data_IF_250499165023
#
_entry.id   IF_250499165023
#
_cell.length_a   1.000
_cell.length_b   1.000
_cell.length_c   1.000
_cell.angle_alpha   90.00
_cell.angle_beta   90.00
_cell.angle_gamma   90.00
#
_symmetry.space_group_name_H-M   'P 1'
#
loop_
_entity.id
_entity.type
_entity.pdbx_description
1 polymer ?
#
# COMPACT_ATOMS: atom_id res chain seq x y z
N UNK A 1 24.95 -1.68 -86.87
CA UNK A 1 25.75 -1.33 -85.56
C UNK A 1 25.41 0.12 -85.37
N UNK A 2 25.10 0.08 -83.89
CA UNK A 2 25.27 1.58 -83.07
C UNK A 2 24.44 2.60 -83.75
N UNK A 3 23.51 2.76 -83.60
CA UNK A 3 22.23 3.24 -82.76
C UNK A 3 22.40 4.53 -81.84
N UNK A 4 22.35 5.49 -82.00
CA UNK A 4 22.43 7.42 -81.22
C UNK A 4 21.40 6.83 -79.97
N UNK A 5 22.01 7.04 -78.90
CA UNK A 5 21.32 7.07 -77.43
C UNK A 5 21.06 8.79 -77.79
N UNK A 6 19.76 9.55 -76.97
CA UNK A 6 19.83 10.14 -76.59
C UNK A 6 18.93 10.17 -74.90
N UNK A 7 19.14 10.72 -74.04
CA UNK A 7 18.72 10.83 -72.61
C UNK A 7 17.57 10.94 -72.50
N UNK A 8 17.16 9.75 -71.61
CA UNK A 8 15.69 9.59 -71.51
C UNK A 8 15.53 10.51 -69.79
N UNK A 9 14.32 11.63 -70.27
CA UNK A 9 13.48 11.94 -69.55
C UNK A 9 13.32 12.20 -67.76
N UNK A 10 12.92 13.31 -67.77
CA UNK A 10 12.38 13.17 -66.11
C UNK A 10 11.24 12.93 -65.70
N UNK A 11 11.36 12.18 -65.25
CA UNK A 11 10.38 11.22 -64.24
C UNK A 11 9.77 12.59 -63.21
N UNK A 12 8.72 12.99 -63.18
CA UNK A 12 7.94 13.42 -62.33
C UNK A 12 7.15 12.69 -62.08
N UNK A 13 7.03 12.71 -60.53
CA UNK A 13 6.31 11.77 -59.40
C UNK A 13 5.00 12.58 -59.07
N UNK A 14 4.25 12.08 -60.05
CA UNK A 14 2.79 12.60 -59.41
C UNK A 14 2.22 11.98 -58.18
N UNK A 15 2.66 12.63 -57.10
CA UNK A 15 1.81 11.70 -55.78
C UNK A 15 0.14 11.77 -56.07
N UNK A 16 -0.33 10.50 -56.56
CA UNK A 16 -1.63 10.58 -56.53
C UNK A 16 -2.35 10.51 -55.27
N UNK A 17 -2.10 11.19 -53.90
CA UNK A 17 -2.97 11.32 -52.89
C UNK A 17 -4.26 10.51 -53.18
N UNK A 18 -4.53 9.31 -52.53
CA UNK A 18 -5.48 8.37 -52.69
C UNK A 18 -6.68 9.02 -51.71
N UNK A 19 -7.51 9.40 -52.13
CA UNK A 19 -8.43 10.15 -51.48
C UNK A 19 -9.35 8.80 -50.60
N UNK A 20 -9.43 9.13 -49.13
CA UNK A 20 -10.07 8.04 -48.59
C UNK A 20 -11.03 8.18 -49.05
N UNK A 21 -12.07 6.85 -49.39
CA UNK A 21 -13.24 7.10 -49.45
C UNK A 21 -14.28 6.98 -48.44
N UNK A 22 -15.26 7.65 -47.89
CA UNK A 22 -16.01 7.90 -46.87
C UNK A 22 -17.02 6.97 -47.34
N UNK A 23 -16.74 6.04 -46.28
CA UNK A 23 -17.40 4.82 -46.62
C UNK A 23 -18.88 4.83 -45.81
N UNK A 24 -19.95 5.11 -46.61
CA UNK A 24 -20.81 5.39 -45.81
C UNK A 24 -21.58 4.23 -45.10
N UNK A 25 -21.60 4.23 -43.48
CA UNK A 25 -21.88 3.30 -42.62
C UNK A 25 -23.28 3.52 -42.60
N UNK A 26 -23.71 2.02 -42.93
CA UNK A 26 -25.33 1.43 -42.18
C UNK A 26 -25.45 2.08 -41.05
N UNK A 27 -27.13 2.22 -40.70
CA UNK A 27 -27.44 3.38 -39.71
C UNK A 27 -27.67 2.43 -38.65
N UNK A 28 -27.05 1.07 -39.20
CA UNK A 28 -27.50 0.11 -37.53
C UNK A 28 -25.45 -0.43 -37.12
N UNK A 29 -24.64 0.08 -38.04
CA UNK A 29 -23.40 0.24 -37.47
C UNK A 29 -22.56 1.81 -37.63
N UNK A 30 -23.06 2.75 -37.32
CA UNK A 30 -23.11 4.66 -37.17
C UNK A 30 -22.46 4.40 -35.49
N UNK A 31 -21.18 4.49 -35.65
CA UNK A 31 -20.31 4.68 -34.68
C UNK A 31 -19.74 3.72 -34.27
N UNK A 32 -19.74 2.47 -34.98
CA UNK A 32 -19.18 1.06 -34.66
C UNK A 32 -17.97 0.62 -36.01
N UNK A 33 -17.21 0.62 -35.27
CA UNK A 33 -15.61 0.55 -36.16
C UNK A 33 -15.33 -0.78 -35.96
N UNK A 34 -14.79 -1.71 -37.21
CA UNK A 34 -14.02 -2.78 -37.02
C UNK A 34 -12.42 -2.22 -37.03
N UNK A 35 -11.48 -2.95 -36.33
CA UNK A 35 -10.03 -2.49 -36.66
C UNK A 35 -9.61 -4.08 -35.96
N UNK A 36 -8.18 -3.86 -36.42
CA UNK A 36 -6.98 -4.76 -36.31
C UNK A 36 -5.66 -4.29 -35.55
N UNK A 37 -5.39 -4.41 -34.40
CA UNK A 37 -4.52 -4.48 -34.20
C UNK A 37 -3.11 -5.15 -33.59
N UNK A 38 -1.99 -4.88 -33.48
CA UNK A 38 -0.51 -5.78 -33.31
C UNK A 38 -0.85 -6.29 -31.81
N UNK A 39 -1.73 -5.20 -30.88
CA UNK A 39 -1.39 -5.10 -29.20
C UNK A 39 -2.36 -6.20 -29.04
N UNK A 40 -3.78 -6.07 -29.61
CA UNK A 40 -5.35 -6.39 -28.87
C UNK A 40 -5.53 -7.75 -29.74
N UNK A 41 -5.26 -7.29 -31.50
CA UNK A 41 -5.66 -8.54 -32.38
C UNK A 41 -6.83 -7.48 -33.16
N UNK A 42 -8.03 -9.08 -33.27
CA UNK A 42 -9.01 -7.87 -33.97
C UNK A 42 -9.83 -7.52 -33.13
N UNK A 43 -10.28 -6.29 -33.22
CA UNK A 43 -11.52 -5.85 -32.29
C UNK A 43 -12.71 -5.20 -32.99
N UNK A 44 -13.76 -4.60 -32.15
CA UNK A 44 -14.99 -3.76 -32.89
C UNK A 44 -14.38 -2.55 -31.56
N UNK A 45 -14.35 -1.82 -31.83
CA UNK A 45 -13.88 -0.05 -31.40
C UNK A 45 -15.64 0.89 -31.73
N UNK A 46 -16.49 0.94 -30.52
CA UNK A 46 -17.52 2.08 -30.32
C UNK A 46 -16.63 3.04 -30.37
N UNK A 47 -17.52 4.44 -30.48
CA UNK A 47 -17.14 5.46 -30.95
C UNK A 47 -18.38 6.67 -30.87
N UNK A 48 -18.87 7.26 -29.86
CA UNK A 48 -20.22 7.85 -29.95
C UNK A 48 -19.81 9.20 -29.33
N UNK A 49 -20.30 10.08 -29.97
CA UNK A 49 -20.00 11.32 -29.50
C UNK A 49 -21.50 11.66 -29.45
N UNK A 50 -21.83 12.71 -27.98
CA UNK A 50 -22.94 12.94 -27.50
C UNK A 50 -22.98 14.20 -26.41
N UNK A 51 -23.79 15.19 -26.38
CA UNK A 51 -23.62 16.53 -26.11
C UNK A 51 -22.16 16.94 -25.64
N UNK A 52 -21.33 16.79 -26.13
CA UNK A 52 -19.89 17.26 -26.72
C UNK A 52 -18.53 16.49 -25.89
N UNK A 53 -19.76 15.14 -25.03
CA UNK A 53 -18.62 13.98 -24.37
C UNK A 53 -18.48 13.06 -25.85
N UNK A 54 -17.17 12.47 -25.51
CA UNK A 54 -16.76 11.26 -27.09
C UNK A 54 -17.04 10.15 -25.73
N UNK A 55 -17.68 8.66 -25.92
CA UNK A 55 -17.67 7.26 -25.10
C UNK A 55 -17.44 6.60 -26.08
N UNK A 56 -16.48 6.48 -26.02
CA UNK A 56 -15.12 4.92 -26.25
C UNK A 56 -15.32 3.37 -25.70
N UNK A 57 -15.38 2.58 -26.37
CA UNK A 57 -15.20 1.01 -25.77
C UNK A 57 -14.26 0.22 -26.81
N UNK A 58 -13.91 -0.36 -26.36
CA UNK A 58 -13.22 -1.80 -27.16
C UNK A 58 -13.69 -3.08 -27.04
N UNK A 59 -14.02 -3.70 -27.68
CA UNK A 59 -14.32 -5.02 -27.71
C UNK A 59 -13.64 -6.35 -28.38
N UNK A 60 -12.79 -6.84 -27.64
CA UNK A 60 -11.58 -7.63 -28.54
C UNK A 60 -12.05 -9.06 -28.29
N UNK A 61 -12.19 -9.49 -29.62
CA UNK A 61 -12.50 -10.91 -30.00
C UNK A 61 -12.75 -12.18 -29.27
N UNK A 62 -11.15 -11.86 -29.00
CA UNK A 62 -10.61 -13.30 -27.79
C UNK A 62 -10.91 -13.18 -26.79
N UNK A 63 -11.76 -11.71 -26.16
CA UNK A 63 -12.28 -11.60 -24.73
C UNK A 63 -13.81 -11.86 -24.78
N UNK A 64 -14.74 -12.08 -25.99
CA UNK A 64 -15.82 -11.46 -26.32
C UNK A 64 -16.40 -13.07 -26.62
N UNK A 65 -15.77 -13.99 -26.69
CA UNK A 65 -16.04 -15.59 -27.82
C UNK A 65 -16.42 -15.34 -28.78
N UNK A 66 -15.42 -14.12 -30.06
CA UNK A 66 -15.51 -14.27 -31.04
C UNK A 66 -16.04 -13.06 -31.78
N UNK A 67 -15.57 -12.50 -32.80
CA UNK A 67 -16.05 -11.64 -34.02
C UNK A 67 -17.91 -11.18 -34.06
N UNK A 68 -18.62 -12.10 -34.39
CA UNK A 68 -19.89 -12.35 -34.27
C UNK A 68 -20.48 -11.31 -33.18
N UNK A 69 -20.02 -12.10 -31.82
CA UNK A 69 -20.40 -11.69 -30.21
C UNK A 69 -20.02 -10.79 -30.17
N UNK A 70 -18.42 -10.43 -29.92
CA UNK A 70 -17.82 -8.81 -30.06
C UNK A 70 -18.80 -7.53 -30.83
N UNK A 71 -19.43 -8.01 -31.85
CA UNK A 71 -19.74 -6.83 -32.68
C UNK A 71 -21.45 -6.61 -32.10
N UNK A 72 -22.09 -7.81 -31.35
CA UNK A 72 -23.61 -7.80 -30.54
C UNK A 72 -23.54 -7.38 -29.08
N UNK A 73 -22.34 -7.50 -28.85
CA UNK A 73 -21.79 -6.24 -27.43
C UNK A 73 -21.54 -5.28 -27.68
N UNK A 74 -20.64 -4.49 -28.46
CA UNK A 74 -20.76 -3.18 -29.07
C UNK A 74 -22.01 -2.48 -29.07
N UNK A 75 -22.89 -3.07 -30.13
CA UNK A 75 -24.24 -2.83 -30.63
C UNK A 75 -24.97 -2.16 -28.66
N UNK A 76 -25.13 -3.15 -28.16
CA UNK A 76 -25.48 -3.28 -27.14
C UNK A 76 -24.84 -2.31 -26.09
N UNK A 77 -23.67 -1.87 -25.74
CA UNK A 77 -22.70 -0.85 -25.70
C UNK A 77 -23.47 0.64 -25.86
N UNK A 78 -23.33 0.84 -27.18
CA UNK A 78 -23.52 1.76 -28.00
C UNK A 78 -25.14 2.24 -27.90
N UNK A 79 -26.30 1.20 -27.96
CA UNK A 79 -27.60 1.53 -27.98
C UNK A 79 -28.05 1.69 -26.34
N UNK A 80 -27.20 1.48 -24.97
CA UNK A 80 -27.06 1.51 -24.06
C UNK A 80 -26.89 2.97 -24.02
N UNK A 81 -25.59 3.56 -24.30
CA UNK A 81 -24.92 5.14 -24.21
C UNK A 81 -26.50 5.81 -24.60
N UNK A 82 -26.56 6.06 -26.00
CA UNK A 82 -27.50 6.46 -26.56
C UNK A 82 -29.07 6.56 -25.83
N UNK A 83 -29.27 5.50 -24.94
CA UNK A 83 -30.88 5.85 -24.25
C UNK A 83 -30.07 6.17 -23.13
N UNK A 84 -28.93 6.22 -22.52
CA UNK A 84 -28.71 6.84 -21.36
C UNK A 84 -28.44 8.49 -21.53
N UNK A 85 -27.78 8.98 -22.95
CA UNK A 85 -27.40 10.16 -23.13
C UNK A 85 -28.17 10.45 -24.85
N UNK A 86 -29.52 11.02 -24.94
CA UNK A 86 -30.25 11.03 -25.71
C UNK A 86 -29.45 12.02 -26.66
N UNK A 87 -29.47 12.04 -27.34
CA UNK A 87 -29.13 13.25 -29.05
C UNK A 87 -29.68 14.53 -28.40
N UNK A 88 -29.00 15.62 -28.51
CA UNK A 88 -29.06 17.28 -28.75
C UNK A 88 -30.62 17.20 -29.21
N UNK A 89 -31.71 18.19 -28.18
CA UNK A 89 -32.78 18.64 -29.27
C UNK A 89 -32.42 19.98 -30.23
N UNK A 90 -32.80 20.02 -31.06
CA UNK A 90 -32.36 20.75 -32.05
C UNK A 90 -33.01 21.80 -31.68
N UNK A 91 -33.30 22.43 -30.50
CA UNK A 91 -33.80 23.39 -30.53
C UNK A 91 -32.46 24.11 -29.69
N UNK A 92 -31.86 23.46 -28.66
CA UNK A 92 -31.13 23.13 -27.53
C UNK A 92 -29.71 23.28 -28.78
N UNK A 93 -29.87 22.60 -29.62
CA UNK A 93 -28.60 22.92 -30.63
C UNK A 93 -28.57 23.80 -31.33
N UNK A 94 -29.85 25.01 -31.85
CA UNK A 94 -29.91 26.56 -32.16
C UNK A 94 -29.58 26.99 -31.41
N UNK A 95 -30.32 26.68 -30.10
CA UNK A 95 -29.72 28.04 -29.50
C UNK A 95 -28.74 28.00 -28.37
N UNK A 96 -27.29 27.25 -28.80
CA UNK A 96 -25.69 27.60 -28.54
C UNK A 96 -25.31 28.82 -29.52
N UNK A 97 -24.93 29.83 -28.55
CA UNK A 97 -24.44 30.96 -28.71
C UNK A 97 -22.84 30.49 -29.24
N UNK A 98 -22.31 30.93 -30.68
CA UNK A 98 -21.15 30.81 -30.87
C UNK A 98 -20.31 31.82 -30.40
N UNK A 99 -19.09 31.81 -30.31
CA UNK A 99 -18.25 33.24 -29.83
C UNK A 99 -17.81 34.25 -31.10
N UNK A 100 -18.02 34.01 -32.48
CA UNK A 100 -18.42 34.95 -32.91
C UNK A 100 -19.91 35.46 -33.38
N UNK A 101 -20.64 35.55 -32.59
CA UNK A 101 -21.77 36.25 -32.54
C UNK A 101 -22.03 37.08 -31.53
N UNK A 102 -22.00 38.48 -31.91
CA UNK A 102 -22.31 39.79 -31.40
C UNK A 102 -23.07 40.54 -30.87
N UNK A 103 -24.81 39.62 -31.13
CA UNK A 103 -25.70 40.01 -30.83
C UNK A 103 -26.03 39.39 -29.27
N UNK A 104 -25.49 38.52 -28.68
CA UNK A 104 -25.96 37.77 -27.73
C UNK A 104 -26.57 36.89 -27.68
N UNK A 105 -27.50 36.51 -28.45
CA UNK A 105 -28.49 35.47 -28.92
C UNK A 105 -28.21 34.73 -29.99
N UNK A 106 -28.25 33.38 -30.30
CA UNK A 106 -28.19 32.46 -31.29
C UNK A 106 -28.84 32.33 -32.50
N UNK A 107 -28.34 33.02 -33.63
CA UNK A 107 -29.10 33.20 -34.78
C UNK A 107 -29.65 34.50 -34.89
N UNK A 108 -29.41 35.69 -34.09
CA UNK A 108 -30.05 36.94 -34.37
C UNK A 108 -28.73 37.72 -34.74
N UNK A 109 -28.40 38.72 -35.73
CA UNK A 109 -27.36 39.05 -36.14
C UNK A 109 -28.24 40.58 -36.44
N UNK A 110 -27.29 41.91 -36.75
CA UNK A 110 -27.37 42.70 -37.16
C UNK A 110 -26.66 42.74 -38.63
N UNK A 111 -27.43 42.97 -39.56
CA UNK A 111 -26.77 43.02 -40.92
C UNK A 111 -26.58 44.14 -41.45
N UNK A 112 -26.06 44.77 -42.27
CA UNK A 112 -26.03 45.74 -43.32
C UNK A 112 -26.50 45.36 -44.50
N UNK A 113 -27.48 45.57 -45.54
CA UNK A 113 -28.10 44.80 -46.47
C UNK A 113 -27.80 46.03 -47.40
N UNK A 114 -26.93 45.96 -48.83
CA UNK A 114 -26.50 46.82 -49.90
C UNK A 114 -28.06 47.13 -50.74
N UNK A 115 -28.53 47.67 -51.30
CA UNK A 115 -28.87 47.38 -52.46
C UNK A 115 -28.61 48.64 -53.70
N UNK A 116 -28.51 48.75 -54.79
CA UNK A 116 -28.57 49.86 -55.68
C UNK A 116 -29.77 50.33 -56.01
N UNK A 117 -30.00 51.82 -55.92
CA UNK A 117 -31.31 52.47 -55.70
C UNK A 117 -31.75 52.72 -57.76
N UNK A 118 -32.99 53.20 -57.98
CA UNK A 118 -33.14 53.13 -59.16
C UNK A 118 -32.70 54.19 -59.91
N UNK A 119 -31.57 54.99 -59.63
CA UNK A 119 -30.63 56.10 -59.76
C UNK A 119 -29.59 56.08 -59.86
N UNK A 120 -29.02 54.22 -60.05
CA UNK A 120 -27.94 53.67 -59.64
C UNK A 120 -26.81 54.07 -58.50
N UNK A 121 -27.39 54.53 -57.45
CA UNK A 121 -26.60 54.84 -56.08
C UNK A 121 -26.89 53.91 -55.06
N UNK A 122 -25.40 53.36 -54.81
CA UNK A 122 -25.48 52.33 -53.50
C UNK A 122 -26.15 52.73 -51.97
N UNK A 123 -27.15 52.02 -51.88
CA UNK A 123 -27.48 52.38 -50.65
C UNK A 123 -27.22 51.32 -49.57
N UNK A 124 -26.74 51.40 -48.38
CA UNK A 124 -26.66 50.43 -47.30
C UNK A 124 -27.82 50.45 -46.29
N UNK A 125 -28.44 49.86 -45.81
CA UNK A 125 -29.69 49.59 -44.83
C UNK A 125 -29.47 48.93 -43.75
N UNK A 126 -29.71 49.13 -42.69
CA UNK A 126 -29.70 48.13 -41.61
C UNK A 126 -30.97 47.41 -41.37
N UNK A 127 -30.44 46.02 -40.74
CA UNK A 127 -31.73 44.96 -40.60
C UNK A 127 -30.85 44.50 -39.58
N UNK A 128 -32.32 43.80 -38.88
CA UNK A 128 -32.04 42.61 -37.53
C UNK A 128 -32.86 41.41 -38.57
N UNK A 129 -31.51 40.16 -38.20
CA UNK A 129 -31.91 39.40 -39.15
C UNK A 129 -31.66 37.94 -37.75
N UNK A 130 -33.66 37.21 -38.00
CA UNK A 130 -33.55 36.23 -37.38
C UNK A 130 -33.08 35.00 -38.61
N UNK A 131 -32.03 33.88 -37.72
CA UNK A 131 -32.42 32.30 -38.86
C UNK A 131 -32.90 31.32 -38.21
N UNK A 132 -33.54 31.14 -38.93
CA UNK A 132 -34.80 29.73 -38.37
C UNK A 132 -34.80 28.32 -39.13
N UNK A 133 -34.19 27.51 -38.41
CA UNK A 133 -33.95 26.06 -38.97
C UNK A 133 -35.39 25.80 -38.81
N UNK A 134 -35.61 24.90 -40.00
CA UNK A 134 -37.05 24.10 -40.33
C UNK A 134 -36.87 22.52 -39.64
N UNK A 135 -37.66 21.68 -39.65
CA UNK A 135 -37.74 20.84 -39.21
C UNK A 135 -36.72 19.58 -40.38
N UNK A 136 -37.34 20.29 -41.70
CA UNK A 136 -36.39 19.63 -43.05
C UNK A 136 -34.75 19.86 -43.20
N UNK A 137 -34.12 20.69 -42.59
CA UNK A 137 -33.07 20.90 -42.49
C UNK A 137 -32.97 22.15 -43.18
N UNK A 138 -33.67 22.72 -43.77
CA UNK A 138 -33.58 24.12 -44.43
C UNK A 138 -33.16 24.90 -43.39
N UNK A 139 -32.72 26.32 -43.98
CA UNK A 139 -32.72 27.26 -43.14
C UNK A 139 -33.27 28.55 -43.95
N UNK A 140 -34.73 29.31 -42.89
CA UNK A 140 -35.38 30.42 -43.45
C UNK A 140 -34.64 31.79 -42.84
N UNK A 141 -34.48 32.50 -43.23
CA UNK A 141 -34.34 33.98 -42.88
C UNK A 141 -35.09 34.72 -42.67
N UNK A 142 -35.47 35.28 -41.62
CA UNK A 142 -37.36 36.56 -41.57
C UNK A 142 -36.17 37.73 -41.41
N UNK A 143 -35.91 39.09 -41.93
CA UNK A 143 -35.37 40.25 -41.70
C UNK A 143 -36.50 41.65 -41.54
N UNK A 144 -35.87 42.25 -40.26
CA UNK A 144 -36.76 43.22 -39.78
C UNK A 144 -35.66 44.42 -40.18
N UNK A 145 -36.13 45.92 -40.62
CA UNK A 145 -35.78 46.92 -41.37
C UNK A 145 -35.93 47.65 -39.92
N UNK A 146 -34.74 48.43 -39.68
CA UNK A 146 -34.46 49.42 -38.44
C UNK A 146 -35.11 50.80 -38.93
N UNK A 147 -34.98 51.22 -40.31
CA UNK A 147 -35.82 51.89 -40.81
C UNK A 147 -37.23 52.22 -40.32
N UNK A 148 -37.90 51.31 -40.51
CA UNK A 148 -39.14 50.37 -40.19
C UNK A 148 -39.40 50.40 -38.96
N UNK A 149 -38.98 50.07 -38.05
CA UNK A 149 -39.34 49.62 -36.49
C UNK A 149 -38.47 50.07 -35.53
N UNK A 150 -37.49 51.11 -36.02
CA UNK A 150 -36.10 51.39 -34.96
C UNK A 150 -35.71 50.41 -34.63
N UNK A 151 -34.39 50.70 -34.27
CA UNK A 151 -33.23 49.70 -33.68
C UNK A 151 -34.03 48.55 -32.47
N UNK A 152 -34.28 49.37 -31.45
CA UNK A 152 -34.80 48.14 -30.65
C UNK A 152 -35.83 47.64 -30.96
N UNK A 153 -36.72 47.85 -31.28
CA UNK A 153 -38.38 47.47 -32.23
C UNK A 153 -37.72 45.74 -33.42
N UNK A 154 -36.94 46.56 -33.84
CA UNK A 154 -36.51 45.61 -35.07
C UNK A 154 -35.71 44.71 -34.40
N UNK A 155 -35.16 44.80 -33.57
CA UNK A 155 -33.97 43.60 -32.78
C UNK A 155 -36.12 42.52 -31.53
N UNK A 156 -36.53 43.19 -31.46
CA UNK A 156 -37.13 42.43 -30.34
C UNK A 156 -37.71 41.67 -30.71
N UNK A 157 -38.91 41.84 -32.07
CA UNK A 157 -39.35 41.62 -33.43
C UNK A 157 -38.44 40.06 -33.79
N UNK A 158 -36.69 40.20 -34.18
CA UNK A 158 -35.99 39.64 -34.24
C UNK A 158 -36.12 38.27 -33.77
N UNK A 159 -35.79 38.81 -32.15
CA UNK A 159 -35.74 37.49 -31.25
C UNK A 159 -36.86 37.11 -30.62
N UNK A 160 -38.03 37.89 -31.08
CA UNK A 160 -39.28 37.00 -30.61
C UNK A 160 -39.52 36.12 -31.80
N UNK A 161 -39.39 36.07 -33.05
CA UNK A 161 -39.72 35.61 -33.97
C UNK A 161 -38.78 33.99 -33.98
N UNK A 162 -37.04 34.47 -33.58
CA UNK A 162 -36.37 33.41 -33.45
C UNK A 162 -36.39 32.83 -31.93
N UNK A 163 -37.15 32.76 -30.65
CA UNK A 163 -37.97 32.44 -29.83
C UNK A 163 -38.92 31.32 -30.36
N UNK A 164 -39.84 31.92 -31.12
CA UNK A 164 -41.00 31.28 -31.57
C UNK A 164 -40.60 29.82 -32.45
N UNK A 165 -39.75 29.94 -33.23
CA UNK A 165 -38.98 28.96 -34.42
C UNK A 165 -38.32 28.24 -33.37
N UNK A 166 -37.63 28.43 -32.24
CA UNK A 166 -36.63 27.35 -31.43
C UNK A 166 -38.33 26.88 -30.82
N UNK A 167 -39.26 27.65 -30.35
CA UNK A 167 -40.53 26.62 -29.59
C UNK A 167 -40.80 25.66 -30.91
N UNK A 168 -41.08 25.83 -31.77
CA UNK A 168 -41.73 25.13 -33.54
C UNK A 168 -40.85 23.96 -33.46
N UNK A 169 -39.51 24.01 -33.61
CA UNK A 169 -38.32 22.82 -33.29
C UNK A 169 -38.53 21.76 -31.98
N UNK A 170 -39.28 22.12 -31.01
CA UNK A 170 -39.84 21.59 -30.37
C UNK A 170 -38.07 19.86 -29.26
N UNK A 171 -38.71 19.15 -29.36
CA UNK A 171 -38.02 18.17 -28.82
C UNK A 171 -37.38 17.52 -30.04
N UNK A 172 -37.39 17.82 -31.56
CA UNK A 172 -36.43 17.40 -32.23
C UNK A 172 -35.30 16.58 -32.48
N UNK A 173 -34.83 15.77 -32.57
CA UNK A 173 -33.48 15.45 -32.31
C UNK A 173 -32.78 15.92 -33.55
N UNK A 174 -31.57 16.37 -32.93
CA UNK A 174 -30.35 16.81 -34.25
C UNK A 174 -29.86 16.11 -34.74
N UNK A 175 -29.73 16.05 -36.38
CA UNK A 175 -29.83 15.32 -37.47
C UNK A 175 -29.87 13.72 -36.88
N UNK A 176 -31.23 13.93 -36.67
CA UNK A 176 -32.24 12.47 -36.52
C UNK A 176 -31.88 11.39 -37.67
N UNK A 177 -31.64 11.41 -38.98
CA UNK A 177 -31.25 10.62 -39.95
C UNK A 177 -29.35 10.14 -40.07
N UNK A 178 -29.10 10.47 -38.91
CA UNK A 178 -27.91 10.21 -38.65
C UNK A 178 -27.42 9.42 -37.50
N UNK A 179 -28.86 9.11 -36.57
CA UNK A 179 -28.65 8.60 -35.08
C UNK A 179 -28.95 7.26 -35.22
N UNK A 180 -27.66 6.77 -34.58
CA UNK A 180 -27.63 5.13 -34.71
C UNK A 180 -28.88 4.48 -34.02
N UNK A 181 -29.54 3.12 -34.98
CA UNK A 181 -31.14 3.07 -34.92
C UNK A 181 -30.13 1.86 -33.15
N UNK A 182 -31.40 1.66 -32.66
CA UNK A 182 -31.27 0.79 -31.60
C UNK A 182 -32.07 -0.36 -31.67
N UNK A 183 -31.10 -1.69 -31.88
CA UNK A 183 -31.13 -2.84 -32.22
C UNK A 183 -30.99 -3.68 -31.32
N UNK A 184 -30.65 -3.70 -30.00
CA UNK A 184 -30.18 -4.55 -29.05
C UNK A 184 -31.26 -5.04 -28.21
N UNK A 185 -31.34 -6.06 -28.32
CA UNK A 185 -31.77 -7.04 -27.17
C UNK A 185 -31.97 -6.60 -25.55
N UNK A 186 -33.03 -7.03 -24.43
CA UNK A 186 -32.68 -7.23 -22.98
C UNK A 186 -31.70 -8.02 -22.80
N UNK A 187 -31.48 -9.13 -23.52
CA UNK A 187 -30.56 -10.39 -23.51
C UNK A 187 -28.79 -9.81 -23.55
N UNK A 188 -28.94 -8.85 -24.57
CA UNK A 188 -27.53 -8.21 -24.94
C UNK A 188 -26.75 -7.56 -24.11
N UNK A 189 -28.33 -6.70 -23.10
CA UNK A 189 -27.32 -5.91 -22.33
C UNK A 189 -27.06 -6.74 -20.86
N UNK A 190 -27.46 -7.90 -20.50
CA UNK A 190 -27.02 -8.55 -19.18
C UNK A 190 -25.97 -9.33 -20.05
N UNK A 191 -25.43 -10.15 -20.94
CA UNK A 191 -24.23 -10.48 -21.32
C UNK A 191 -23.18 -9.34 -21.58
N UNK A 192 -23.52 -8.16 -21.63
CA UNK A 192 -22.80 -7.16 -21.96
C UNK A 192 -22.40 -6.71 -20.42
N UNK A 193 -23.32 -6.75 -19.63
CA UNK A 193 -22.85 -6.75 -18.25
C UNK A 193 -22.18 -7.77 -16.76
N UNK A 194 -21.74 -8.94 -17.58
CA UNK A 194 -21.33 -10.54 -17.74
C UNK A 194 -19.89 -9.71 -18.07
N UNK A 195 -19.55 -9.46 -19.25
CA UNK A 195 -18.35 -8.78 -19.72
C UNK A 195 -17.69 -7.69 -19.17
N UNK A 196 -18.60 -6.46 -18.66
CA UNK A 196 -17.98 -5.41 -18.18
C UNK A 196 -17.41 -6.01 -16.66
N UNK A 197 -18.30 -6.70 -15.74
CA UNK A 197 -18.42 -6.88 -14.43
C UNK A 197 -16.80 -8.19 -14.72
N UNK A 198 -17.14 -8.92 -15.34
CA UNK A 198 -15.98 -9.93 -15.86
C UNK A 198 -14.42 -9.45 -14.38
N UNK A 199 -14.05 -8.70 -15.15
CA UNK A 199 -12.60 -8.11 -14.43
C UNK A 199 -12.53 -7.93 -13.21
N UNK A 200 -13.80 -6.99 -12.91
CA UNK A 200 -13.70 -6.79 -11.05
C UNK A 200 -13.98 -8.21 -10.61
N UNK A 201 -14.81 -8.43 -10.92
CA UNK A 201 -14.89 -10.09 -9.85
C UNK A 201 -13.80 -10.87 -9.74
N UNK A 202 -12.63 -10.66 -10.77
CA UNK A 202 -11.40 -11.47 -10.97
C UNK A 202 -10.68 -10.87 -10.02
N UNK A 203 -10.99 -9.58 -9.91
CA UNK A 203 -9.83 -9.07 -8.82
C UNK A 203 -10.31 -8.99 -7.29
N UNK A 204 -11.50 -9.52 -6.99
CA UNK A 204 -12.31 -9.33 -5.57
C UNK A 204 -11.66 -10.96 -5.79
N UNK A 205 -11.90 -12.19 -6.47
CA UNK A 205 -11.71 -13.43 -5.89
C UNK A 205 -9.80 -13.57 -6.00
N UNK A 206 -9.40 -12.98 -6.41
CA UNK A 206 -7.94 -12.66 -6.52
C UNK A 206 -7.75 -12.02 -4.73
N UNK A 207 -8.31 -11.29 -4.36
CA UNK A 207 -8.67 -10.19 -2.80
C UNK A 207 -8.51 -11.08 -2.17
N UNK A 208 -9.90 -11.75 -2.64
CA UNK A 208 -10.05 -13.44 -1.41
C UNK A 208 -8.73 -14.02 -1.33
N UNK A 209 -8.20 -14.64 -2.11
CA UNK A 209 -7.24 -15.41 -1.99
C UNK A 209 -6.12 -14.90 -1.72
N UNK A 210 -5.48 -13.69 -1.70
CA UNK A 210 -4.90 -13.08 -1.21
C UNK A 210 -4.86 -12.89 0.38
N UNK A 211 -5.97 -12.70 1.03
CA UNK A 211 -6.99 -12.53 2.33
C UNK A 211 -6.52 -13.40 2.84
N UNK A 212 -7.10 -14.89 2.65
CA UNK A 212 -6.90 -16.08 3.09
C UNK A 212 -5.16 -17.05 3.40
N UNK A 213 -4.98 -16.38 2.21
CA UNK A 213 -3.48 -16.70 2.66
C UNK A 213 -2.67 -15.60 3.32
N UNK A 214 -2.50 -14.70 3.40
CA UNK A 214 -2.56 -14.06 4.67
C UNK A 214 -3.20 -14.16 6.20
N UNK A 215 -3.91 -15.13 6.04
CA UNK A 215 -5.11 -15.11 7.29
C UNK A 215 -4.02 -17.04 8.41
N UNK A 216 -3.69 -17.54 7.03
CA UNK A 216 -2.94 -18.71 6.81
C UNK A 216 -1.60 -18.50 7.60
N UNK A 217 -1.15 -17.61 7.44
CA UNK A 217 0.33 -17.53 7.24
C UNK A 217 0.46 -16.82 8.67
N UNK A 218 -0.37 -15.88 9.32
CA UNK A 218 -0.56 -15.30 10.63
C UNK A 218 -0.74 -16.06 11.36
N UNK A 219 -1.54 -17.15 11.13
CA UNK A 219 -2.37 -18.41 12.14
C UNK A 219 -0.92 -19.00 12.25
N UNK A 220 0.07 -19.67 11.52
CA UNK A 220 1.19 -20.56 11.39
C UNK A 220 2.04 -19.97 12.11
N UNK A 221 2.08 -18.48 12.08
CA UNK A 221 3.33 -17.36 12.79
C UNK A 221 2.86 -18.21 14.37
N UNK A 222 1.59 -17.50 14.69
CA UNK A 222 1.20 -17.89 16.00
C UNK A 222 1.09 -19.04 16.37
N UNK A 223 0.78 -20.23 15.79
CA UNK A 223 1.24 -21.49 16.60
C UNK A 223 2.49 -21.80 16.76
N UNK A 224 3.40 -21.24 15.48
CA UNK A 224 5.06 -21.64 15.85
C UNK A 224 5.48 -20.49 17.02
N UNK A 225 4.96 -19.21 17.37
CA UNK A 225 5.36 -18.66 18.12
C UNK A 225 4.80 -19.52 19.73
N UNK A 226 3.62 -19.94 19.73
CA UNK A 226 2.91 -20.54 20.79
C UNK A 226 3.76 -22.00 21.33
N UNK A 227 3.97 -22.42 20.12
CA UNK A 227 5.20 -24.05 20.29
C UNK A 227 7.09 -23.45 21.08
N UNK A 228 7.20 -22.38 20.77
CA UNK A 228 8.04 -21.65 21.19
C UNK A 228 8.31 -21.36 22.47
N UNK A 229 7.34 -21.03 22.93
CA UNK A 229 6.46 -20.92 24.19
C UNK A 229 6.68 -21.72 25.30
N UNK A 230 6.12 -22.82 24.54
CA UNK A 230 5.89 -23.95 25.68
C UNK A 230 6.70 -24.70 26.17
N UNK A 231 8.18 -24.42 24.64
CA UNK A 231 9.46 -25.03 24.55
C UNK A 231 10.46 -24.52 25.65
N UNK A 232 10.23 -22.84 25.34
CA UNK A 232 10.82 -22.38 26.27
C UNK A 232 10.37 -22.59 27.95
N UNK A 233 8.72 -22.65 27.93
CA UNK A 233 8.52 -23.20 29.73
C UNK A 233 9.32 -24.36 29.77
N UNK A 234 9.00 -25.58 29.07
CA UNK A 234 9.44 -27.04 29.80
C UNK A 234 11.11 -26.34 29.82
N UNK A 235 11.91 -25.77 28.93
CA UNK A 235 13.60 -25.83 29.28
C UNK A 235 13.39 -24.95 30.67
N UNK A 236 12.57 -24.18 30.89
CA UNK A 236 12.85 -23.44 32.66
C UNK A 236 12.54 -24.25 33.62
N UNK A 237 11.91 -25.31 33.37
CA UNK A 237 11.26 -26.79 34.29
C UNK A 237 12.44 -27.78 34.18
N UNK A 238 13.03 -27.55 33.13
CA UNK A 238 14.09 -28.71 32.81
C UNK A 238 15.55 -28.55 34.43
N UNK A 239 15.56 -29.57 35.25
CA UNK A 239 16.51 -28.95 36.17
C UNK A 239 18.00 -29.82 35.85
N UNK A 240 18.46 -28.29 35.68
CA UNK A 240 19.88 -28.77 35.13
C UNK A 240 21.02 -27.92 36.55
N UNK A 241 22.21 -28.47 36.72
CA UNK A 241 23.29 -28.44 37.90
C UNK A 241 24.28 -27.24 37.68
N UNK A 242 24.25 -27.20 36.12
CA UNK A 242 25.71 -26.62 35.30
C UNK A 242 25.40 -24.73 35.53
N UNK A 243 24.72 -24.49 36.02
CA UNK A 243 24.07 -22.85 35.90
C UNK A 243 24.13 -21.99 37.63
N UNK A 244 24.38 -22.76 38.75
CA UNK A 244 24.02 -22.20 39.96
C UNK A 244 23.06 -22.14 40.50
N UNK A 245 21.63 -22.73 39.50
CA UNK A 245 20.38 -22.77 40.05
C UNK A 245 20.30 -23.77 41.20
N UNK A 246 19.85 -23.65 42.32
CA UNK A 246 19.22 -24.46 43.34
C UNK A 246 18.36 -25.37 42.83
N UNK A 247 19.13 -26.84 42.32
CA UNK A 247 18.54 -27.90 41.78
C UNK A 247 18.05 -28.73 43.32
N UNK A 248 16.69 -29.11 43.38
CA UNK A 248 15.93 -29.83 43.98
C UNK A 248 16.29 -31.67 42.89
N UNK A 249 16.72 -32.50 42.99
CA UNK A 249 16.90 -33.78 42.16
C UNK A 249 16.42 -34.46 43.52
N UNK A 250 15.28 -35.46 43.11
CA UNK A 250 14.61 -36.74 43.58
C UNK A 250 15.41 -38.01 43.10
N UNK A 251 16.20 -38.29 44.00
CA UNK A 251 16.65 -40.14 44.18
C UNK A 251 16.09 -40.89 44.77
N UNK A 252 15.53 -42.21 43.88
CA UNK A 252 14.90 -42.89 44.15
C UNK A 252 16.23 -44.60 44.42
N UNK A 253 16.40 -44.89 45.52
CA UNK A 253 17.29 -45.72 45.76
C UNK A 253 16.22 -47.54 44.99
N UNK A 254 16.72 -48.66 44.84
CA UNK A 254 16.16 -49.81 44.34
C UNK A 254 15.44 -50.16 45.33
N UNK A 255 15.51 -50.18 46.33
CA UNK A 255 14.68 -50.41 47.67
C UNK A 255 13.42 -49.68 47.92
N UNK A 256 13.00 -48.60 46.89
CA UNK A 256 11.95 -47.50 46.96
C UNK A 256 12.42 -46.49 48.09
N UNK A 257 13.36 -46.22 48.69
CA UNK A 257 13.54 -45.24 49.75
C UNK A 257 13.85 -44.41 48.80
N UNK A 258 12.69 -42.99 48.75
CA UNK A 258 13.26 -41.86 48.34
C UNK A 258 13.77 -40.82 49.24
N UNK A 259 15.13 -39.80 48.19
CA UNK A 259 15.61 -38.89 49.03
C UNK A 259 15.67 -38.00 47.88
N UNK A 260 15.31 -36.55 48.57
CA UNK A 260 15.59 -35.04 48.18
C UNK A 260 16.94 -34.46 48.28
N UNK A 261 17.88 -34.64 47.12
CA UNK A 261 19.05 -33.79 47.10
C UNK A 261 18.91 -32.63 46.62
N UNK A 262 19.17 -31.37 47.47
CA UNK A 262 19.48 -30.23 46.98
C UNK A 262 20.92 -30.03 46.39
N UNK A 263 21.63 -29.23 45.07
CA UNK A 263 23.13 -29.26 44.91
C UNK A 263 22.70 -28.13 44.68
N UNK A 264 23.62 -26.98 44.44
CA UNK A 264 23.95 -25.69 44.21
C UNK A 264 25.48 -25.24 43.61
N UNK A 265 25.75 -24.61 42.90
CA UNK A 265 27.47 -24.17 42.55
C UNK A 265 27.16 -22.49 42.71
N UNK A 266 27.68 -21.73 44.06
CA UNK A 266 27.90 -20.34 43.51
C UNK A 266 29.51 -19.95 43.90
N UNK A 267 29.96 -19.24 43.24
CA UNK A 267 31.76 -18.96 43.03
C UNK A 267 32.46 -20.08 43.13
N UNK A 268 31.89 -21.20 42.52
CA UNK A 268 32.56 -22.04 42.47
C UNK A 268 32.56 -23.07 44.08
N UNK A 269 32.16 -22.33 44.63
CA UNK A 269 31.91 -23.73 46.28
C UNK A 269 30.51 -24.45 45.86
N UNK A 270 30.69 -25.61 45.90
CA UNK A 270 29.53 -26.50 45.90
C UNK A 270 28.88 -26.85 46.82
N UNK A 271 27.34 -26.47 47.27
CA UNK A 271 26.79 -26.78 48.28
C UNK A 271 25.72 -28.12 47.95
N UNK A 272 25.81 -28.86 48.58
CA UNK A 272 24.85 -30.40 48.90
C UNK A 272 24.39 -30.59 50.02
N UNK A 273 22.77 -30.96 50.00
CA UNK A 273 22.46 -31.28 50.99
C UNK A 273 21.62 -32.42 50.59
N UNK A 274 21.51 -33.59 51.30
CA UNK A 274 20.39 -34.65 51.48
C UNK A 274 19.44 -34.84 52.32
N UNK A 275 18.17 -35.16 51.68
CA UNK A 275 16.80 -35.44 52.71
C UNK A 275 16.23 -36.13 52.64
N UNK A 276 16.23 -37.05 53.41
CA UNK A 276 15.73 -38.45 53.07
C UNK A 276 14.10 -38.48 53.43
N UNK A 277 12.94 -38.96 52.86
CA UNK A 277 11.39 -39.43 53.24
C UNK A 277 11.25 -40.17 54.44
N UNK A 278 12.33 -40.95 54.66
CA UNK A 278 11.91 -41.85 56.01
C UNK A 278 12.40 -41.15 57.07
N UNK A 279 13.23 -40.16 57.01
CA UNK A 279 13.56 -39.71 58.22
C UNK A 279 12.90 -38.49 58.89
N UNK A 280 11.85 -37.57 57.73
CA UNK A 280 11.19 -36.49 57.30
C UNK A 280 9.60 -36.75 57.30
N UNK A 281 9.19 -37.55 57.50
CA UNK A 281 8.00 -38.59 57.70
C UNK A 281 6.93 -38.64 56.52
N UNK A 282 8.26 -38.34 55.15
CA UNK A 282 7.38 -38.98 53.70
C UNK A 282 7.89 -38.05 52.61
N UNK A 283 7.22 -37.91 51.60
CA UNK A 283 7.92 -37.40 49.77
C UNK A 283 7.85 -36.04 50.04
N UNK A 284 6.84 -35.39 50.82
CA UNK A 284 5.88 -33.83 50.99
C UNK A 284 6.93 -33.40 51.69
N UNK A 285 7.14 -33.99 52.65
CA UNK A 285 7.53 -33.23 53.98
C UNK A 285 9.52 -32.81 53.92
N UNK A 286 9.68 -34.08 52.83
CA UNK A 286 11.38 -33.94 52.86
C UNK A 286 11.71 -32.84 51.16
N UNK A 287 10.20 -32.65 50.92
CA UNK A 287 10.35 -31.45 49.76
C UNK A 287 10.50 -30.51 50.15
N UNK A 288 9.81 -30.21 51.33
CA UNK A 288 9.21 -29.01 52.01
C UNK A 288 10.63 -28.56 52.78
N UNK A 289 11.32 -29.44 53.37
CA UNK A 289 12.46 -29.45 54.19
C UNK A 289 13.88 -28.67 53.04
N UNK A 290 13.88 -29.52 52.09
CA UNK A 290 14.65 -29.77 50.46
C UNK A 290 14.31 -27.87 50.46
N UNK A 291 13.23 -27.81 50.31
CA UNK A 291 13.20 -25.97 49.44
C UNK A 291 13.31 -25.16 50.28
N UNK A 292 13.17 -25.42 51.97
CA UNK A 292 13.20 -24.30 53.15
C UNK A 292 14.78 -24.17 52.94
N UNK A 293 15.65 -25.51 53.08
CA UNK A 293 17.19 -25.44 53.03
C UNK A 293 17.49 -24.58 52.10
N UNK A 294 16.97 -25.14 50.74
CA UNK A 294 17.36 -24.22 49.47
C UNK A 294 17.17 -22.67 49.66
N UNK A 295 16.27 -22.20 49.63
CA UNK A 295 15.33 -20.92 50.04
C UNK A 295 16.46 -19.90 51.17
N UNK A 296 16.89 -20.27 52.47
CA UNK A 296 18.26 -20.50 53.26
C UNK A 296 19.35 -19.67 52.72
N UNK A 297 19.80 -20.65 52.04
CA UNK A 297 21.25 -20.78 51.85
C UNK A 297 21.37 -20.00 50.69
N UNK A 298 20.45 -19.97 49.72
CA UNK A 298 20.17 -18.64 48.79
C UNK A 298 20.32 -17.47 48.82
N UNK A 299 19.19 -17.51 49.69
CA UNK A 299 19.07 -15.95 50.37
C UNK A 299 20.47 -15.26 51.08
N UNK A 300 21.12 -16.03 51.57
CA UNK A 300 22.67 -15.84 51.94
C UNK A 300 23.67 -15.62 51.29
N UNK A 301 23.46 -15.83 49.77
CA UNK A 301 23.97 -15.53 48.41
C UNK A 301 24.29 -14.50 48.50
N UNK A 302 25.67 -13.31 48.56
CA UNK A 302 25.91 -11.85 48.15
C UNK A 302 25.49 -12.05 46.43
N UNK A 303 24.60 -11.04 45.79
CA UNK A 303 23.95 -11.38 44.96
C UNK A 303 25.43 -9.77 44.21
N UNK A 304 25.83 -9.97 43.09
CA UNK A 304 26.54 -9.04 42.64
C UNK A 304 25.99 -8.06 41.35
N UNK A 305 26.42 -6.94 42.00
CA UNK A 305 25.81 -5.29 40.82
C UNK A 305 26.07 -6.17 39.67
N UNK A 306 25.09 -5.26 39.08
CA UNK A 306 25.50 -5.68 37.61
C UNK A 306 27.19 -4.32 36.59
N UNK A 307 27.04 -3.49 37.94
CA UNK A 307 28.41 -3.00 37.30
C UNK A 307 29.71 -3.79 38.00
N UNK A 308 29.68 -4.83 38.21
CA UNK A 308 30.83 -5.27 38.98
C UNK A 308 31.50 -6.75 37.78
N UNK A 309 29.65 -6.86 37.29
CA UNK A 309 30.12 -7.71 36.38
C UNK A 309 30.45 -7.50 35.03
N UNK A 310 30.00 -5.97 34.63
CA UNK A 310 30.71 -5.56 33.62
C UNK A 310 32.20 -4.81 33.55
N UNK A 311 32.15 -4.42 34.69
CA UNK A 311 33.75 -3.69 34.36
C UNK A 311 34.98 -4.89 34.95
N UNK A 312 34.72 -6.04 35.43
CA UNK A 312 35.33 -6.95 35.52
C UNK A 312 35.91 -7.21 34.38
N UNK A 313 37.17 -7.30 34.10
CA UNK A 313 38.43 -7.84 33.13
C UNK A 313 38.46 -8.98 32.92
N UNK A 314 38.47 -9.25 31.73
CA UNK A 314 38.24 -10.79 30.85
C UNK A 314 39.99 -11.25 30.57
N UNK A 315 40.61 -12.19 30.74
CA UNK A 315 41.46 -12.70 30.76
C UNK A 315 42.29 -12.43 29.59
N UNK A 316 41.60 -12.67 28.26
CA UNK A 316 41.68 -12.28 27.24
C UNK A 316 41.86 -10.53 26.68
N UNK A 317 41.59 -9.90 27.60
CA UNK A 317 41.07 -8.78 26.98
C UNK A 317 42.53 -7.66 26.99
N UNK A 318 42.78 -7.31 25.86
CA UNK A 318 44.28 -6.74 25.09
C UNK A 318 43.81 -5.14 24.91
N UNK A 319 42.61 -4.77 25.29
CA UNK A 319 42.45 -3.04 25.45
C UNK A 319 43.22 -2.49 26.52
N UNK A 320 43.10 -2.99 27.63
CA UNK A 320 43.14 -2.64 29.17
C UNK A 320 41.25 -2.37 29.42
N UNK A 321 40.75 -1.72 28.71
CA UNK A 321 39.29 -1.26 28.78
C UNK A 321 38.50 -2.01 28.58
N UNK A 322 37.25 -2.78 29.61
CA UNK A 322 36.16 -3.36 29.64
C UNK A 322 35.53 -3.20 28.45
N UNK A 323 35.09 -3.82 27.21
CA UNK A 323 33.92 -3.52 26.47
C UNK A 323 34.55 -2.36 25.35
N UNK A 324 35.64 -1.85 25.73
CA UNK A 324 36.31 -1.32 24.34
C UNK A 324 37.26 -1.94 23.41
N UNK A 325 37.34 -2.04 22.42
CA UNK A 325 38.27 -2.36 21.41
C UNK A 325 38.73 -2.34 19.96
N UNK A 326 39.60 -2.70 19.25
CA UNK A 326 40.03 -1.78 18.35
C UNK A 326 39.14 -2.53 16.80
N UNK A 327 38.54 -2.44 16.41
CA UNK A 327 37.81 -2.79 14.77
C UNK A 327 38.43 -2.38 13.65
N UNK A 328 38.57 -3.62 12.60
CA UNK A 328 39.19 -2.84 11.40
C UNK A 328 38.06 -3.54 10.13
N UNK A 329 37.70 -2.19 9.65
CA UNK A 329 36.65 -2.61 8.33
C UNK A 329 37.38 -2.13 7.22
N UNK A 330 37.27 -3.45 6.58
CA UNK A 330 37.68 -3.36 5.16
C UNK A 330 36.48 -3.16 4.09
N UNK A 331 36.84 -2.08 3.07
CA UNK A 331 35.88 -1.83 1.92
C UNK A 331 36.72 -1.79 0.82
N UNK A 332 36.39 -1.99 -0.35
CA UNK A 332 36.51 -2.28 -1.47
C UNK A 332 38.15 -2.06 -1.80
N UNK A 333 38.88 -1.57 -1.35
CA UNK A 333 40.27 -1.11 -0.88
C UNK A 333 41.26 -0.65 -0.19
N UNK A 334 40.46 -0.19 1.35
CA UNK A 334 40.71 0.84 1.78
C UNK A 334 40.04 -0.10 3.64
N UNK A 335 41.27 0.05 4.34
CA UNK A 335 40.65 -0.23 5.86
C UNK A 335 40.63 0.59 7.03
N UNK A 336 39.85 1.13 7.12
CA UNK A 336 39.42 1.72 8.25
C UNK A 336 39.71 0.81 9.58
N UNK A 337 40.69 1.97 10.69
CA UNK A 337 40.39 0.94 12.17
C UNK A 337 39.60 2.16 13.24
N UNK A 338 39.10 1.48 13.77
CA UNK A 338 38.15 2.66 14.56
C UNK A 338 38.32 1.85 16.38
N UNK A 339 38.16 2.75 17.52
CA UNK A 339 38.00 2.41 19.01
C UNK A 339 36.33 2.10 19.16
N UNK A 340 36.21 1.15 19.39
CA UNK A 340 34.75 1.05 19.58
C UNK A 340 33.93 0.69 21.01
N UNK A 341 33.43 1.27 21.41
CA UNK A 341 32.92 1.15 22.74
C UNK A 341 31.63 0.87 22.62
N UNK A 342 31.14 -0.62 23.40
CA UNK A 342 30.17 -0.74 23.19
C UNK A 342 29.37 -0.85 24.88
N UNK A 343 28.55 -0.87 24.70
CA UNK A 343 27.41 -0.84 25.59
C UNK A 343 27.30 -2.03 26.30
N UNK A 344 26.26 -2.17 28.00
CA UNK A 344 26.59 -2.88 28.54
C UNK A 344 25.17 -3.63 27.92
N UNK A 345 25.03 -5.12 27.81
CA UNK A 345 23.44 -5.55 27.36
C UNK A 345 22.21 -5.17 28.47
N UNK A 346 21.44 -4.54 27.90
CA UNK A 346 19.96 -4.55 28.84
C UNK A 346 19.15 -4.65 27.70
N UNK A 347 17.94 -5.44 28.71
CA UNK A 347 16.59 -6.61 27.87
C UNK A 347 16.23 -5.32 27.57
N UNK A 348 15.49 -5.42 26.16
CA UNK A 348 14.49 -4.40 26.05
C UNK A 348 14.90 -3.57 25.22
N UNK A 349 16.05 -3.24 25.16
CA UNK A 349 17.02 -2.17 24.65
C UNK A 349 17.96 -2.52 23.38
N UNK A 350 17.78 -2.01 22.30
CA UNK A 350 19.28 -2.27 20.85
C UNK A 350 20.25 -2.15 22.13
N UNK A 351 21.52 -2.55 21.22
CA UNK A 351 22.85 -2.79 21.90
C UNK A 351 23.20 -1.80 21.03
N UNK A 352 23.61 -0.58 22.09
CA UNK A 352 24.34 0.83 21.49
C UNK A 352 25.90 0.73 21.66
N UNK A 353 25.98 1.03 20.56
CA UNK A 353 27.49 1.43 20.34
C UNK A 353 28.05 2.35 19.55
N UNK A 354 29.54 3.40 20.65
CA UNK A 354 30.08 4.35 19.82
C UNK A 354 31.52 3.82 19.44
N UNK A 355 31.42 4.23 18.00
CA UNK A 355 32.74 4.05 17.28
C UNK A 355 33.45 5.32 16.97
N UNK A 356 35.11 5.18 17.10
CA UNK A 356 36.18 6.58 17.15
C UNK A 356 36.74 6.23 16.10
N UNK A 357 36.98 7.41 15.38
CA UNK A 357 37.87 6.42 14.44
C UNK A 357 39.26 6.92 14.09
N UNK A 358 40.21 6.00 13.95
CA UNK A 358 41.85 6.44 14.52
C UNK A 358 41.73 7.21 13.29
N UNK A 359 41.92 7.18 12.36
CA UNK A 359 42.55 8.16 11.19
C UNK A 359 41.95 9.71 11.24
N UNK A 360 40.56 9.85 11.73
CA UNK A 360 40.41 11.40 12.13
C UNK A 360 40.81 11.86 13.60
N UNK A 361 40.89 10.69 14.73
CA UNK A 361 41.55 11.69 16.12
C UNK A 361 43.10 10.77 16.50
N UNK A 362 43.43 10.12 15.84
CA UNK A 362 44.72 9.29 16.49
C UNK A 362 44.39 8.19 17.50
N UNK A 363 45.58 7.20 17.51
CA UNK A 363 44.97 5.78 18.16
C UNK A 363 44.53 6.69 19.61
N UNK A 364 45.79 7.36 20.32
CA UNK A 364 45.33 7.56 21.47
C UNK A 364 44.25 8.68 21.99
N UNK A 365 43.85 9.84 21.54
CA UNK A 365 42.72 10.28 21.64
C UNK A 365 41.48 9.57 21.20
N UNK A 366 41.46 8.80 19.89
CA UNK A 366 40.02 7.66 19.61
C UNK A 366 39.98 6.49 20.63
N UNK A 367 41.49 6.22 21.29
CA UNK A 367 41.04 5.22 22.57
C UNK A 367 40.56 6.42 23.55
N UNK A 368 41.10 7.16 24.36
CA UNK A 368 40.62 8.17 25.90
C UNK A 368 38.99 8.42 25.04
N UNK A 369 38.64 8.85 23.75
CA UNK A 369 37.42 8.88 23.69
C UNK A 369 36.18 7.43 23.77
N UNK A 370 36.77 6.67 23.77
CA UNK A 370 36.15 5.18 23.77
C UNK A 370 35.95 4.64 25.22
N UNK A 371 36.69 4.84 25.71
CA UNK A 371 36.83 4.59 27.27
C UNK A 371 35.43 5.69 27.75
N UNK A 372 35.75 6.49 27.91
CA UNK A 372 35.14 7.70 28.53
C UNK A 372 33.97 7.52 27.62
N UNK A 373 33.02 6.89 26.84
CA UNK A 373 31.51 7.05 25.95
C UNK A 373 31.53 5.27 26.92
N UNK A 374 32.31 4.48 27.10
CA UNK A 374 32.22 3.27 27.83
C UNK A 374 31.84 3.46 29.13
N UNK A 375 32.38 4.35 30.30
CA UNK A 375 32.34 4.69 31.47
C UNK A 375 30.96 5.46 31.06
N UNK A 376 30.53 6.28 30.72
CA UNK A 376 29.25 6.97 30.48
C UNK A 376 27.93 5.58 30.37
N UNK A 377 27.80 4.65 29.66
CA UNK A 377 27.41 3.75 29.43
C UNK A 377 27.37 2.54 31.10
N UNK A 378 28.24 3.04 31.48
CA UNK A 378 28.28 1.79 33.00
C UNK A 378 27.18 2.54 33.81
N UNK A 379 27.86 4.13 33.62
CA UNK A 379 27.23 4.91 35.02
C UNK A 379 25.79 5.28 34.89
N UNK A 380 25.45 5.06 33.39
CA UNK A 380 23.99 4.60 33.20
C UNK A 380 23.17 3.60 33.48
N UNK A 381 23.87 2.70 34.20
CA UNK A 381 23.42 0.94 34.89
C UNK A 381 22.74 1.69 35.57
N UNK A 382 21.43 1.34 36.25
CA UNK A 382 20.98 1.26 37.34
C UNK A 382 21.77 0.20 38.25
N UNK A 383 21.85 0.00 39.62
CA UNK A 383 22.80 -0.77 40.61
C UNK A 383 21.91 -1.99 40.94
N UNK A 384 21.24 -2.33 40.02
CA UNK A 384 20.56 -3.58 40.23
C UNK A 384 21.34 -4.85 40.56
N UNK A 385 21.06 -5.43 41.35
CA UNK A 385 21.86 -6.95 42.42
C UNK A 385 21.21 -7.79 41.06
N UNK A 386 22.00 -8.05 40.27
CA UNK A 386 21.63 -9.20 39.31
C UNK A 386 22.24 -10.97 38.92
N UNK A 387 20.99 -11.69 39.02
CA UNK A 387 21.34 -12.60 38.99
C UNK A 387 21.53 -13.42 37.41
N UNK A 388 22.64 -13.91 36.91
CA UNK A 388 23.00 -14.39 35.47
C UNK A 388 21.63 -15.47 35.19
N UNK A 389 21.19 -16.16 36.16
CA UNK A 389 20.34 -17.34 35.57
C UNK A 389 18.68 -16.99 35.61
N UNK A 390 18.36 -16.86 34.75
CA UNK A 390 16.39 -16.70 34.78
C UNK A 390 15.68 -17.53 35.58
N UNK A 391 15.64 -18.40 36.00
CA UNK A 391 15.41 -19.21 36.93
C UNK A 391 15.87 -18.73 38.33
N UNK A 392 17.59 -18.24 38.44
CA UNK A 392 17.42 -17.79 40.15
C UNK A 392 17.04 -16.36 40.22
N UNK A 393 16.40 -15.26 39.29
CA UNK A 393 16.02 -14.19 39.09
C UNK A 393 14.41 -14.58 39.29
N UNK A 394 13.83 -15.72 39.05
CA UNK A 394 12.23 -16.10 39.50
C UNK A 394 12.34 -16.37 41.26
N UNK A 395 13.25 -17.37 41.46
CA UNK A 395 13.36 -17.97 42.66
C UNK A 395 13.85 -16.44 43.81
N UNK A 396 14.50 -15.66 43.32
CA UNK A 396 14.55 -14.30 44.30
C UNK A 396 13.53 -13.76 44.39
N UNK A 397 12.63 -13.46 43.43
CA UNK A 397 11.52 -12.61 43.51
C UNK A 397 10.13 -13.95 44.31
N UNK A 398 10.18 -15.01 44.19
CA UNK A 398 9.57 -15.49 45.13
C UNK A 398 9.67 -15.61 46.36
N UNK A 399 11.29 -15.90 46.88
CA UNK A 399 11.79 -15.89 48.05
C UNK A 399 11.39 -14.40 48.75
N UNK A 400 11.56 -13.01 48.01
CA UNK A 400 11.03 -12.01 48.01
C UNK A 400 9.63 -11.62 48.57
N UNK A 401 8.78 -12.14 47.85
CA UNK A 401 6.71 -12.66 47.91
C UNK A 401 6.65 -12.95 49.12
N UNK A 402 7.65 -13.96 49.28
CA UNK A 402 7.44 -15.01 50.77
C UNK A 402 7.90 -14.31 52.21
N UNK A 403 8.91 -13.70 51.59
CA UNK A 403 9.05 -12.42 53.01
C UNK A 403 7.86 -11.54 53.37
N UNK A 404 7.46 -11.05 52.39
CA UNK A 404 6.84 -9.87 51.99
C UNK A 404 5.55 -10.12 52.68
N UNK A 405 4.90 -11.78 52.38
CA UNK A 405 3.30 -12.33 53.48
C UNK A 405 3.61 -12.44 54.36
N UNK A 406 4.45 -12.23 55.30
CA UNK A 406 4.84 -12.86 56.85
C UNK A 406 4.81 -13.84 56.73
N UNK A 407 4.94 -15.18 56.14
CA UNK A 407 5.18 -16.39 56.51
C UNK A 407 6.61 -16.74 56.85
N UNK A 408 7.14 -16.82 57.62
CA UNK A 408 8.40 -17.03 57.97
C UNK A 408 7.75 -17.74 59.36
N UNK A 409 8.13 -19.22 60.03
CA UNK A 409 8.29 -19.44 61.33
C UNK A 409 9.26 -19.35 61.80
N UNK A 410 9.52 -18.29 62.61
CA UNK A 410 9.98 -17.52 63.86
C UNK A 410 10.72 -18.66 64.68
N UNK A 411 11.79 -19.19 64.33
CA UNK A 411 11.89 -20.68 64.92
C UNK A 411 13.15 -21.41 64.69
N UNK A 412 14.20 -20.87 64.37
CA UNK A 412 15.63 -21.19 64.42
C UNK A 412 16.58 -20.21 63.68
N UNK A 413 16.74 -19.20 64.31
CA UNK A 413 18.17 -18.48 64.03
C UNK A 413 18.90 -19.07 65.42
N UNK A 414 18.88 -19.87 64.77
CA UNK A 414 20.77 -20.82 65.44
C UNK A 414 21.62 -21.02 64.36
N UNK A 415 22.78 -20.14 64.55
CA UNK A 415 24.05 -20.54 63.73
C UNK A 415 23.73 -22.40 62.77
N UNK A 416 23.37 -22.43 61.72
CA UNK A 416 23.91 -23.48 60.93
C UNK A 416 25.14 -22.85 60.09
N UNK A 417 26.17 -21.78 60.23
CA UNK A 417 27.46 -21.54 60.14
C UNK A 417 28.75 -21.97 61.03
N UNK A 418 28.18 -22.70 62.21
CA UNK A 418 28.87 -23.59 62.94
C UNK A 418 28.87 -24.94 63.07
N UNK A 419 28.62 -25.52 61.65
CA UNK A 419 28.89 -27.16 61.55
C UNK A 419 29.42 -27.08 60.44
N UNK A 420 30.33 -26.08 59.99
CA UNK A 420 31.15 -26.72 58.78
C UNK A 420 32.69 -26.59 59.23
N UNK A 421 33.13 -27.26 59.98
CA UNK A 421 34.45 -27.81 60.39
C UNK A 421 34.16 -29.17 60.47
#
# INVERSE_FOLDING_TARGET
MIQLQPLSTKILHMATSKKKSFVQHELEDVGIYRRTDATRGAHVHVSLMRNGKLYQKYFVDAKCGGPTEALRLARAWRDRVAVQNPALALADFCAIVRSTNTSGIAGVSRVDKGSVSAKGVFVSRPYWCARLAVVDGKIRLKSFSVRKFGEEQARANAVQTRTDALRELGTLAFRARKAPRLVSQPEDFADLDVVLHAPAKRRLLRQQEHNERQKMARAKVLELEARRRQKDEEALNAPTNSTGIPYIGRYVTSAHRGSWCVSMIHEGKRYRKTFSDAKLGGEKSALLAAKAWRDEIFSGFERKKKIDTVTRPHVRNTSGATGVFKSRHVSKSRAFEYWVAKAPFTKGLPSQTKKFSITKYGDTLAYSMAVAARESFVASLDDELTLRHRTGRKLARDIALKSDSGVIPSGQKRSLLQLAK
#
